data_IF_363686311186
#
_entry.id   IF_363686311186
#
_cell.length_a   1.000
_cell.length_b   1.000
_cell.length_c   1.000
_cell.angle_alpha   90.00
_cell.angle_beta   90.00
_cell.angle_gamma   90.00
#
_symmetry.space_group_name_H-M   'P 1'
#
loop_
_entity.id
_entity.type
_entity.pdbx_description
1 polymer ?
#
# COMPACT_ATOMS: atom_id res chain seq x y z
N UNK A 1 -12.66 -22.46 5.14
CA UNK A 1 -10.94 -22.34 5.78
C UNK A 1 -10.77 -22.52 4.24
N UNK A 2 -10.65 -23.60 3.16
CA UNK A 2 -10.46 -23.40 1.86
C UNK A 2 -10.24 -22.45 1.19
N UNK A 3 -11.63 -21.50 1.02
CA UNK A 3 -11.36 -20.46 0.65
C UNK A 3 -10.06 -19.10 1.04
N UNK A 4 -10.27 -18.61 2.53
CA UNK A 4 -9.29 -18.01 3.45
C UNK A 4 -7.54 -18.25 2.98
N UNK A 5 -7.63 -19.48 2.77
CA UNK A 5 -6.09 -20.01 2.43
C UNK A 5 -5.46 -19.55 0.80
N UNK A 6 -6.78 -20.05 0.50
CA UNK A 6 -6.40 -19.68 -0.86
C UNK A 6 -6.15 -17.88 -1.29
N UNK A 7 -7.24 -17.37 -0.56
CA UNK A 7 -7.11 -15.90 -0.62
C UNK A 7 -5.53 -15.32 0.24
N UNK A 8 -5.23 -16.36 1.17
CA UNK A 8 -3.80 -15.34 2.26
C UNK A 8 -2.71 -15.96 1.13
N UNK A 9 -2.66 -17.08 0.39
CA UNK A 9 -1.52 -17.28 -0.54
C UNK A 9 -1.70 -16.45 -1.88
N UNK A 10 -2.65 -16.13 -2.59
CA UNK A 10 -3.05 -15.11 -3.69
C UNK A 10 -2.30 -13.58 -3.43
N UNK A 11 -2.93 -13.22 -1.68
CA UNK A 11 -1.96 -12.01 -0.96
C UNK A 11 -0.65 -12.41 -1.18
N UNK A 12 -0.20 -13.29 -0.52
CA UNK A 12 1.46 -13.23 -0.15
C UNK A 12 1.65 -12.99 -1.55
N UNK A 13 1.48 -13.81 -2.50
CA UNK A 13 2.41 -13.61 -3.86
C UNK A 13 2.46 -12.57 -4.51
N UNK A 14 0.78 -11.75 -4.65
CA UNK A 14 0.56 -10.28 -5.07
C UNK A 14 1.38 -9.30 -4.13
N UNK A 15 1.96 -9.47 -2.84
CA UNK A 15 2.47 -8.48 -1.93
C UNK A 15 4.09 -8.55 -2.36
N UNK A 16 4.34 -10.00 -2.61
CA UNK A 16 5.59 -10.29 -3.03
C UNK A 16 6.04 -9.67 -4.58
N UNK A 17 5.45 -9.35 -5.69
CA UNK A 17 5.56 -8.95 -6.74
C UNK A 17 5.35 -7.60 -6.18
N UNK A 18 4.73 -7.01 -5.74
CA UNK A 18 4.25 -5.69 -5.61
C UNK A 18 6.04 -4.92 -4.73
N UNK A 19 6.38 -5.71 -3.93
CA UNK A 19 7.51 -5.07 -2.97
C UNK A 19 8.72 -5.25 -3.79
N UNK A 20 8.95 -5.81 -4.65
CA UNK A 20 9.85 -6.20 -5.79
C UNK A 20 10.18 -5.23 -6.59
N UNK A 21 8.74 -4.82 -7.51
CA UNK A 21 8.59 -3.62 -8.32
C UNK A 21 8.65 -2.33 -7.43
N UNK A 22 7.89 -2.08 -7.11
CA UNK A 22 7.43 -0.78 -6.40
C UNK A 22 8.95 -0.27 -5.58
N UNK A 23 9.82 -1.26 -5.00
CA UNK A 23 11.52 -0.90 -4.45
C UNK A 23 11.95 -0.46 -5.90
N UNK A 24 11.61 -1.39 -6.42
CA UNK A 24 12.80 -0.25 -7.92
C UNK A 24 12.59 0.87 -8.51
N UNK A 25 11.34 1.67 -8.16
CA UNK A 25 10.59 2.54 -8.56
C UNK A 25 11.86 3.78 -8.38
N UNK A 26 12.49 4.13 -7.60
CA UNK A 26 13.81 5.05 -7.38
C UNK A 26 14.80 4.92 -8.12
N UNK A 27 15.11 3.27 -8.47
CA UNK A 27 16.21 3.44 -9.76
C UNK A 27 15.66 3.89 -11.27
N UNK A 28 14.53 3.13 -11.14
CA UNK A 28 13.86 3.35 -12.66
C UNK A 28 13.37 4.87 -12.78
N UNK A 29 12.79 5.66 -11.88
CA UNK A 29 13.06 7.35 -11.95
C UNK A 29 13.97 7.97 -12.34
N UNK A 30 15.62 7.24 -11.65
CA UNK A 30 16.52 8.19 -11.92
C UNK A 30 17.12 7.52 -13.01
N UNK A 31 16.99 6.45 -13.72
CA UNK A 31 17.43 6.21 -15.50
C UNK A 31 16.40 6.97 -16.13
N UNK A 32 15.34 6.77 -15.84
CA UNK A 32 14.60 7.44 -17.22
C UNK A 32 14.72 9.09 -17.23
N UNK A 33 14.50 9.83 -16.12
CA UNK A 33 15.03 10.92 -15.83
C UNK A 33 16.52 11.41 -16.57
N UNK A 34 17.17 10.49 -16.00
CA UNK A 34 18.72 10.84 -16.69
C UNK A 34 18.89 10.60 -18.31
N UNK A 35 18.22 9.61 -19.27
CA UNK A 35 18.32 9.14 -20.41
C UNK A 35 17.46 10.60 -21.22
N UNK A 36 16.53 10.60 -20.21
CA UNK A 36 15.79 11.80 -21.09
C UNK A 36 16.11 13.12 -20.68
N UNK A 37 17.82 13.42 -20.32
CA UNK A 37 17.93 14.92 -20.22
C UNK A 37 17.58 15.43 -18.92
N UNK A 38 16.52 15.30 -18.06
CA UNK A 38 15.33 15.94 -17.84
C UNK A 38 15.82 16.10 -15.92
N UNK A 39 15.95 17.46 -15.11
CA UNK A 39 16.29 18.01 -13.81
C UNK A 39 15.52 16.98 -12.97
N UNK A 40 15.77 16.95 -11.90
CA UNK A 40 15.55 16.44 -10.26
C UNK A 40 14.14 16.90 -9.82
N UNK A 41 13.00 17.25 -9.53
CA UNK A 41 11.91 18.14 -9.08
C UNK A 41 10.88 17.34 -9.95
N UNK A 42 10.00 18.49 -10.09
CA UNK A 42 8.40 17.85 -11.03
C UNK A 42 8.46 16.96 -12.24
N UNK A 43 9.77 17.29 -13.34
CA UNK A 43 9.82 16.45 -14.29
C UNK A 43 9.88 14.99 -13.35
N UNK A 44 11.22 14.44 -12.86
CA UNK A 44 11.21 12.99 -11.91
C UNK A 44 9.94 12.68 -11.17
N UNK A 45 9.23 13.90 -10.68
CA UNK A 45 7.43 12.99 -9.83
C UNK A 45 6.88 12.59 -11.03
N UNK A 46 6.86 13.70 -12.07
CA UNK A 46 6.03 13.08 -13.18
C UNK A 46 6.16 11.31 -13.93
N UNK A 47 7.32 11.09 -14.36
CA UNK A 47 7.97 9.72 -14.47
C UNK A 47 7.58 9.10 -13.17
N UNK A 48 7.87 9.23 -11.83
CA UNK A 48 7.57 8.39 -10.92
C UNK A 48 5.83 7.91 -10.55
N UNK A 49 5.20 8.98 -10.91
CA UNK A 49 4.23 9.02 -11.29
C UNK A 49 3.30 8.25 -12.31
N UNK A 50 3.79 8.11 -13.69
CA UNK A 50 3.48 7.44 -14.86
C UNK A 50 4.16 6.02 -14.36
N UNK A 51 4.88 5.82 -13.60
CA UNK A 51 5.68 4.39 -12.92
C UNK A 51 4.37 3.87 -12.44
N UNK A 52 4.19 4.42 -11.33
CA UNK A 52 3.25 4.40 -10.18
C UNK A 52 1.85 3.81 -10.80
N UNK A 53 1.19 4.42 -12.06
CA UNK A 53 -0.58 4.38 -12.44
C UNK A 53 0.20 3.03 -12.90
N UNK A 54 1.25 2.91 -14.19
CA UNK A 54 1.17 1.46 -14.55
C UNK A 54 1.40 0.67 -13.79
N UNK A 55 2.01 0.38 -12.41
CA UNK A 55 1.93 -0.75 -11.66
C UNK A 55 0.46 -1.00 -10.85
N UNK A 56 -0.02 -0.19 -10.75
CA UNK A 56 -1.36 -0.45 -9.92
C UNK A 56 -2.18 -0.58 -11.28
N UNK A 57 -2.19 0.18 -12.01
CA UNK A 57 -3.23 -0.36 -13.40
C UNK A 57 -2.74 -1.91 -13.30
N UNK A 58 -1.77 -2.45 -13.80
CA UNK A 58 -1.52 -3.97 -13.51
C UNK A 58 -1.63 -4.63 -12.57
N UNK A 59 -1.55 -4.60 -11.19
CA UNK A 59 -1.38 -5.10 -9.82
C UNK A 59 -3.05 -5.08 -9.90
N UNK A 60 -3.85 -3.95 -10.11
CA UNK A 60 -4.89 -4.35 -10.19
C UNK A 60 -5.49 -5.45 -11.23
N UNK A 61 -5.29 -5.99 -12.31
CA UNK A 61 -5.66 -6.82 -12.99
C UNK A 61 -5.09 -8.18 -12.53
N UNK A 62 -3.80 -8.10 -12.08
CA UNK A 62 -3.48 -9.63 -11.45
C UNK A 62 -3.99 -9.66 -9.81
N UNK A 63 -4.50 -9.26 -9.24
CA UNK A 63 -5.15 -8.38 -8.25
C UNK A 63 -6.59 -8.98 -8.23
N UNK A 64 -7.18 -8.65 -9.31
CA UNK A 64 -8.60 -9.47 -9.77
C UNK A 64 -8.93 -10.48 -10.50
N UNK A 65 -7.71 -11.31 -10.92
CA UNK A 65 -7.57 -12.39 -11.65
C UNK A 65 -7.05 -13.74 -10.50
N UNK A 66 -6.52 -12.90 -9.64
CA UNK A 66 -6.30 -13.80 -8.06
C UNK A 66 -7.07 -13.84 -7.05
N UNK A 67 -8.49 -13.22 -7.58
CA UNK A 67 -10.00 -13.22 -6.36
C UNK A 67 -9.89 -12.16 -5.62
N UNK A 68 -9.15 -10.94 -6.04
CA UNK A 68 -9.36 -9.44 -5.23
C UNK A 68 -8.16 -9.97 -4.38
N UNK A 69 -7.00 -10.52 -4.91
CA UNK A 69 -6.02 -10.04 -3.90
C UNK A 69 -5.31 -8.74 -3.45
N UNK A 70 -4.76 -8.28 -2.87
CA UNK A 70 -4.33 -7.29 -2.10
C UNK A 70 -2.65 -7.14 -1.63
N UNK A 71 -2.05 -6.28 -1.57
CA UNK A 71 -0.54 -6.09 -1.16
C UNK A 71 -0.67 -5.14 0.36
N UNK A 72 -1.71 -4.77 0.19
CA UNK A 72 -1.54 -3.75 2.00
C UNK A 72 -2.64 -4.25 3.20
N UNK A 73 -2.24 -4.82 4.29
CA UNK A 73 -3.07 -4.94 5.19
C UNK A 73 -4.29 -3.97 5.57
N UNK A 74 -3.97 -2.93 5.70
CA UNK A 74 -4.79 -1.47 6.00
C UNK A 74 -6.02 -1.78 4.83
N UNK A 75 -5.36 -2.01 3.21
CA UNK A 75 -6.61 -1.75 2.73
C UNK A 75 -7.49 -3.04 2.93
N UNK A 76 -7.15 -3.90 3.09
CA UNK A 76 -8.18 -5.39 3.65
C UNK A 76 -9.10 -4.67 4.48
N UNK A 77 -8.38 -4.11 5.76
CA UNK A 77 -9.12 -3.48 7.05
C UNK A 77 -10.29 -2.90 6.57
N UNK A 78 -9.18 -1.66 5.83
CA UNK A 78 -10.44 -0.11 5.51
C UNK A 78 -11.31 -1.03 4.33
N UNK A 79 -11.40 -1.90 3.48
CA UNK A 79 -12.67 -2.09 3.12
C UNK A 79 -13.58 -2.82 3.55
N UNK A 80 -12.85 -3.62 4.07
CA UNK A 80 -13.90 -4.50 5.28
C UNK A 80 -14.95 -3.53 6.26
N UNK A 81 -14.13 -2.61 6.64
CA UNK A 81 -14.98 -1.55 7.60
C UNK A 81 -15.77 -0.60 7.01
N UNK A 82 -15.36 -0.52 5.75
CA UNK A 82 -16.46 0.13 4.83
C UNK A 82 -17.26 -0.60 4.50
N UNK A 83 -17.79 -1.95 4.71
CA UNK A 83 -18.86 -3.01 4.41
C UNK A 83 -18.58 -3.23 2.39
N UNK A 84 -17.09 -2.84 2.06
CA UNK A 84 -17.46 -3.42 0.94
C UNK A 84 -16.18 -4.43 0.65
N UNK A 85 -15.87 -5.42 1.76
CA UNK A 85 -14.84 -6.44 1.58
C UNK A 85 -15.39 -7.56 1.17
N UNK A 86 -16.17 -7.38 0.56
CA UNK A 86 -16.78 -8.53 -0.26
C UNK A 86 -17.46 -9.84 0.77
N UNK A 87 -16.97 -11.09 0.57
CA UNK A 87 -16.33 -12.59 1.46
C UNK A 87 -15.74 -12.67 2.47
N UNK A 88 -14.95 -11.13 3.11
CA UNK A 88 -13.88 -10.95 3.57
C UNK A 88 -14.42 -11.05 5.17
N UNK A 89 -13.59 -11.68 6.20
CA UNK A 89 -13.78 -12.14 7.41
C UNK A 89 -12.62 -11.71 8.17
N UNK A 90 -12.91 -11.67 9.84
CA UNK A 90 -11.42 -11.49 10.73
C UNK A 90 -10.88 -13.04 10.42
N UNK A 91 -11.12 -14.01 10.57
CA UNK A 91 -10.42 -15.43 9.99
C UNK A 91 -10.06 -15.08 8.60
N UNK A 92 -10.66 -14.58 7.48
CA UNK A 92 -9.64 -14.43 6.18
C UNK A 92 -8.39 -13.53 6.55
N UNK A 93 -8.67 -11.97 7.67
CA UNK A 93 -7.67 -11.34 7.83
C UNK A 93 -6.61 -12.03 8.20
N UNK A 94 -6.74 -12.53 9.50
CA UNK A 94 -5.83 -13.33 10.10
C UNK A 94 -4.94 -14.04 9.59
N UNK A 95 -5.56 -14.72 8.13
CA UNK A 95 -4.33 -15.97 7.63
C UNK A 95 -3.61 -14.90 6.22
N UNK A 96 -4.32 -13.75 6.11
CA UNK A 96 -3.75 -12.93 4.86
C UNK A 96 -2.81 -12.17 5.18
N UNK A 97 -2.51 -11.21 6.63
CA UNK A 97 -2.09 -10.21 6.66
C UNK A 97 -0.55 -10.98 7.40
N UNK A 98 -0.21 -12.31 7.92
CA UNK A 98 0.96 -12.92 7.84
C UNK A 98 1.26 -13.10 6.27
N UNK A 99 0.72 -13.55 5.61
CA UNK A 99 0.98 -14.18 4.55
C UNK A 99 1.36 -12.65 3.60
N UNK A 100 0.70 -11.82 3.33
CA UNK A 100 1.09 -10.08 2.75
C UNK A 100 3.02 -9.55 3.58
N UNK A 101 3.07 -10.33 5.15
CA UNK A 101 4.12 -9.48 5.37
C UNK A 101 5.42 -10.71 5.01
N UNK A 102 4.90 -12.23 4.67
CA UNK A 102 5.94 -13.09 4.59
C UNK A 102 6.12 -12.49 2.57
N UNK A 103 5.20 -12.30 2.23
CA UNK A 103 4.85 -11.82 0.92
C UNK A 103 6.12 -10.68 0.57
N UNK A 104 5.94 -10.14 1.38
CA UNK A 104 6.85 -8.46 1.69
C UNK A 104 8.42 -8.81 1.56
N UNK A 105 8.49 -9.28 2.92
CA UNK A 105 9.88 -10.10 3.33
C UNK A 105 10.40 -10.91 1.89
N UNK A 106 10.34 -11.74 1.06
CA UNK A 106 10.52 -11.92 0.10
C UNK A 106 10.85 -11.08 -0.84
N UNK A 107 9.71 -10.75 -1.05
CA UNK A 107 10.18 -9.53 -2.48
C UNK A 107 11.45 -8.28 -2.34
N UNK A 108 11.56 -8.14 -0.53
CA UNK A 108 12.38 -7.07 -0.51
C UNK A 108 13.98 -7.88 -0.41
N UNK A 109 14.22 -9.54 -0.18
CA UNK A 109 15.15 -10.19 -0.52
C UNK A 109 15.49 -10.30 -1.83
N UNK A 110 14.41 -10.76 -2.88
CA UNK A 110 14.88 -10.71 -4.35
C UNK A 110 15.20 -9.31 -4.76
N UNK A 111 14.75 -7.77 -4.75
CA UNK A 111 14.95 -7.04 -5.42
C UNK A 111 16.75 -6.48 -4.53
N UNK A 112 16.96 -7.01 -3.44
CA UNK A 112 18.02 -6.54 -3.05
C UNK A 112 19.39 -7.70 -3.55
N UNK A 113 18.78 -8.78 -4.15
CA UNK A 113 19.46 -9.69 -4.64
C UNK A 113 19.93 -9.52 -6.17
N UNK A 114 19.15 -9.26 -7.09
CA UNK A 114 18.74 -8.40 -8.52
C UNK A 114 19.30 -6.88 -8.42
N UNK A 115 19.62 -5.91 -7.82
CA UNK A 115 19.43 -4.57 -8.11
C UNK A 115 20.71 -4.48 -8.23
N UNK A 116 21.22 -3.98 -9.21
CA UNK A 116 22.79 -3.78 -9.92
C UNK A 116 23.38 -2.50 -8.48
N UNK A 117 24.37 -2.90 -8.47
CA UNK A 117 25.31 -2.26 -7.04
C UNK A 117 25.30 -0.86 -7.34
N UNK A 118 25.37 0.06 -8.29
CA UNK A 118 25.57 1.00 -8.57
C UNK A 118 24.12 1.48 -8.06
N UNK A 119 23.03 1.07 -7.70
CA UNK A 119 21.43 1.74 -7.57
C UNK A 119 21.09 0.87 -6.52
N UNK A 120 22.13 -0.12 -5.71
CA UNK A 120 21.41 -0.47 -4.57
C UNK A 120 21.42 0.42 -3.39
N UNK A 121 22.09 1.41 -3.30
CA UNK A 121 21.90 2.60 -2.26
C UNK A 121 20.31 3.26 -2.79
N UNK A 122 19.36 2.86 -3.97
CA UNK A 122 18.56 3.97 -3.96
C UNK A 122 17.13 3.30 -3.78
N UNK A 123 17.26 1.89 -2.87
CA UNK A 123 16.52 0.57 -2.74
C UNK A 123 16.38 0.96 -1.07
N UNK A 124 14.98 1.50 -0.55
CA UNK A 124 15.09 1.23 0.76
C UNK A 124 13.64 1.16 0.87
N UNK A 125 13.64 0.72 2.40
CA UNK A 125 12.16 1.12 3.21
C UNK A 125 11.86 2.24 3.78
N UNK A 126 10.59 2.57 4.42
CA UNK A 126 10.41 3.13 5.04
C UNK A 126 11.18 3.16 6.42
N UNK A 127 11.51 4.27 6.94
CA UNK A 127 12.39 4.38 8.30
C UNK A 127 12.20 5.59 8.96
N UNK A 128 11.96 5.26 11.04
CA UNK A 128 11.23 6.45 10.95
C UNK A 128 12.39 7.57 11.29
N UNK A 129 12.34 8.66 11.13
CA UNK A 129 13.47 9.83 11.16
C UNK A 129 13.16 10.67 12.20
N UNK A 130 11.70 10.61 13.05
CA UNK A 130 10.97 11.59 14.38
C UNK A 130 11.19 10.92 15.13
N UNK A 131 10.40 11.20 16.14
CA UNK A 131 10.18 10.62 17.76
C UNK A 131 8.98 9.20 17.40
N UNK A 132 9.04 8.30 18.35
CA UNK A 132 7.98 7.36 17.63
C UNK A 132 6.48 7.98 17.80
N UNK A 133 6.24 8.62 18.90
CA UNK A 133 4.66 9.23 18.72
C UNK A 133 4.52 10.15 17.54
N UNK A 134 5.49 11.08 17.33
CA UNK A 134 5.32 12.24 16.25
C UNK A 134 5.19 11.01 14.52
N UNK A 135 5.76 9.55 14.67
CA UNK A 135 5.98 8.97 13.74
C UNK A 135 4.88 8.12 13.72
N UNK A 136 4.18 7.40 14.68
CA UNK A 136 2.96 7.24 15.04
C UNK A 136 1.90 8.04 14.66
N UNK A 137 1.94 9.41 15.00
CA UNK A 137 0.88 10.17 14.47
C UNK A 137 0.35 10.42 12.92
N UNK A 138 2.21 10.54 12.37
CA UNK A 138 1.88 11.15 11.13
C UNK A 138 1.64 9.74 10.46
N UNK A 139 1.85 8.51 10.35
CA UNK A 139 1.66 7.47 9.85
C UNK A 139 -0.13 7.11 9.67
N UNK A 140 -0.52 7.08 10.96
CA UNK A 140 -1.86 7.47 11.03
C UNK A 140 -2.91 7.71 10.21
N UNK A 141 -2.33 9.24 10.17
CA UNK A 141 -2.94 10.49 9.20
C UNK A 141 -2.56 10.01 7.89
N UNK A 142 -1.08 10.10 7.51
CA UNK A 142 -1.27 10.30 6.61
C UNK A 142 -2.18 8.81 5.42
N UNK A 143 -2.00 7.44 6.62
CA UNK A 143 -2.70 6.20 6.28
C UNK A 143 -4.21 6.70 5.96
N UNK A 144 -4.64 7.66 6.93
CA UNK A 144 -6.37 8.13 7.07
C UNK A 144 -6.44 9.06 5.65
N UNK A 145 -5.32 9.83 5.30
CA UNK A 145 -5.50 10.10 4.20
C UNK A 145 -6.03 9.68 2.63
N UNK A 146 -4.85 8.90 2.78
CA UNK A 146 -5.01 8.07 1.34
C UNK A 146 -5.92 7.06 1.20
N UNK A 147 -6.43 6.21 2.67
CA UNK A 147 -7.45 5.35 2.54
C UNK A 147 -8.94 5.83 2.21
N UNK A 148 -9.02 7.35 3.00
CA UNK A 148 -10.28 7.97 2.42
C UNK A 148 -10.12 8.39 0.61
N UNK A 149 -9.26 8.56 0.27
CA UNK A 149 -8.71 8.84 -1.34
C UNK A 149 -9.45 8.02 -1.91
N UNK A 150 -8.80 6.51 -1.37
CA UNK A 150 -8.51 5.21 -1.92
C UNK A 150 -9.98 4.98 -2.08
N UNK A 151 -10.82 4.89 -0.68
CA UNK A 151 -12.31 4.00 -0.98
C UNK A 151 -13.04 5.39 -1.56
N UNK A 152 -12.94 6.48 -1.70
CA UNK A 152 -13.78 7.36 -2.48
C UNK A 152 -13.75 7.15 -4.12
N UNK A 153 -12.15 6.60 -4.35
CA UNK A 153 -11.61 6.95 -5.87
C UNK A 153 -12.39 5.24 -6.63
N UNK A 154 -12.57 4.19 -5.52
CA UNK A 154 -12.78 3.39 -6.04
C UNK A 154 -13.93 2.78 -6.02
N UNK A 155 -14.82 2.91 -5.24
CA UNK A 155 -16.02 3.26 -4.98
C UNK A 155 -16.94 4.01 -5.61
N UNK A 156 -17.04 5.16 -5.34
CA UNK A 156 -17.70 6.48 -5.80
C UNK A 156 -17.04 7.16 -7.20
N UNK A 157 -15.79 6.78 -7.92
CA UNK A 157 -14.92 7.46 -8.42
C UNK A 157 -15.52 6.90 -9.70
N UNK A 158 -14.38 7.52 -10.99
CA UNK A 158 -15.12 7.24 -12.16
C UNK A 158 -14.77 5.65 -12.77
N UNK A 159 -16.05 5.47 -13.82
CA UNK A 159 -16.22 4.19 -14.36
C UNK A 159 -14.64 4.11 -15.05
N UNK A 160 -14.13 4.63 -15.22
CA UNK A 160 -13.32 4.83 -16.58
C UNK A 160 -11.70 4.56 -15.74
N UNK A 161 -11.13 2.87 -15.68
CA UNK A 161 -10.16 2.37 -15.21
C UNK A 161 -9.10 3.19 -15.19
N UNK A 162 -8.65 3.72 -16.69
CA UNK A 162 -7.27 4.48 -16.49
C UNK A 162 -7.19 5.64 -15.69
N UNK A 163 -9.15 6.42 -15.44
CA UNK A 163 -9.03 7.66 -15.04
C UNK A 163 -8.62 7.35 -13.25
N UNK A 164 -9.63 6.10 -13.35
CA UNK A 164 -9.76 5.56 -11.33
C UNK A 164 -7.89 5.58 -10.78
N UNK A 165 -7.39 4.63 -12.00
CA UNK A 165 -5.78 4.43 -11.66
C UNK A 165 -4.57 5.59 -11.51
N UNK A 166 -5.08 6.31 -12.58
CA UNK A 166 -4.30 7.61 -12.57
C UNK A 166 -4.51 8.49 -11.42
N UNK A 167 -5.62 8.59 -10.97
CA UNK A 167 -6.44 9.70 -9.94
C UNK A 167 -5.44 8.98 -8.60
N UNK A 168 -5.00 7.30 -8.56
CA UNK A 168 -4.99 6.59 -7.36
C UNK A 168 -3.26 6.92 -7.20
N UNK A 169 -3.19 6.90 -8.51
CA UNK A 169 -1.37 7.13 -9.00
C UNK A 169 -0.85 8.17 -8.21
N UNK A 170 -1.37 9.66 -8.63
CA UNK A 170 -1.34 10.68 -8.42
C UNK A 170 -1.31 11.21 -6.68
N UNK A 171 -2.96 10.67 -5.94
CA UNK A 171 -2.74 11.05 -4.67
C UNK A 171 -1.99 10.05 -4.05
N UNK A 172 -1.19 8.80 -4.16
CA UNK A 172 0.12 8.10 -3.76
C UNK A 172 1.25 8.92 -3.99
N UNK A 173 1.76 9.50 -5.15
CA UNK A 173 2.58 10.64 -5.35
C UNK A 173 2.70 11.82 -4.48
N UNK A 174 1.21 12.49 -4.35
CA UNK A 174 1.48 13.64 -3.36
C UNK A 174 1.63 13.28 -1.82
N UNK A 175 1.03 12.03 -1.32
CA UNK A 175 1.16 11.82 -0.37
C UNK A 175 2.73 11.61 0.19
N UNK A 176 3.18 10.74 -0.65
CA UNK A 176 4.48 9.78 -0.48
C UNK A 176 5.81 10.96 -0.68
N UNK A 177 5.86 12.07 -1.79
CA UNK A 177 6.51 13.12 -1.88
C UNK A 177 6.12 14.35 -0.51
N UNK A 178 4.46 14.66 -0.01
CA UNK A 178 4.88 15.24 1.12
C UNK A 178 5.41 14.94 2.33
N UNK A 179 5.79 13.29 2.60
CA UNK A 179 5.74 12.99 3.66
C UNK A 179 7.33 12.28 4.19
N UNK A 180 8.11 13.65 3.94
CA UNK A 180 9.67 13.43 4.46
C UNK A 180 9.96 12.92 5.65
N UNK A 181 8.73 13.10 7.02
CA UNK A 181 8.91 12.65 8.18
C UNK A 181 9.17 11.49 8.96
N UNK A 182 8.41 10.19 7.68
CA UNK A 182 8.71 8.85 8.57
C UNK A 182 9.02 8.31 7.35
N UNK A 183 9.24 8.51 6.21
CA UNK A 183 9.37 7.29 4.93
C UNK A 183 7.72 6.63 4.80
N UNK A 184 6.55 7.49 4.30
CA UNK A 184 5.45 6.96 4.67
C UNK A 184 5.24 5.70 4.35
N UNK A 185 5.29 4.93 5.57
CA UNK A 185 4.46 2.95 4.93
C UNK A 185 3.51 2.93 4.34
N UNK A 186 2.20 3.54 5.13
CA UNK A 186 0.83 3.59 5.11
C UNK A 186 0.56 1.88 4.72
N UNK A 187 1.44 0.91 4.78
CA UNK A 187 1.68 -0.51 4.49
C UNK A 187 1.94 -1.04 5.31
N UNK A 188 1.44 -1.47 6.22
CA UNK A 188 2.08 -2.61 7.09
C UNK A 188 3.02 -3.71 6.71
N UNK A 189 2.68 -4.36 5.55
CA UNK A 189 3.62 -5.36 5.14
C UNK A 189 4.80 -4.76 4.61
N UNK A 190 4.39 -3.67 3.53
CA UNK A 190 5.86 -2.78 3.23
C UNK A 190 6.80 -2.95 4.13
N UNK A 191 6.69 -2.09 5.58
CA UNK A 191 7.35 -1.45 6.18
C UNK A 191 8.26 -3.25 7.13
N UNK A 192 6.91 -4.28 7.48
CA UNK A 192 7.25 -5.13 8.24
C UNK A 192 8.63 -5.98 7.17
N UNK A 193 8.42 -5.84 5.54
CA UNK A 193 9.81 -6.65 5.36
C UNK A 193 10.86 -5.78 4.99
N UNK A 194 11.24 -4.81 4.82
CA UNK A 194 12.29 -3.95 4.96
C UNK A 194 12.49 -4.13 6.61
N UNK A 195 12.17 -4.19 7.40
CA UNK A 195 12.06 -4.49 9.27
C UNK A 195 13.10 -5.40 9.35
N UNK A 196 12.58 -6.32 8.51
CA UNK A 196 12.87 -7.48 8.84
C UNK A 196 14.29 -8.29 8.53
N UNK A 197 14.87 -7.26 7.53
CA UNK A 197 16.10 -7.84 6.80
C UNK A 197 16.76 -6.47 7.55
N UNK A 198 16.63 -5.36 8.01
CA UNK A 198 17.45 -4.70 8.98
C UNK A 198 16.85 -5.33 10.59
N UNK A 199 16.45 -6.23 10.96
CA UNK A 199 16.51 -6.64 12.04
C UNK A 199 15.61 -6.49 12.73
N UNK A 200 14.98 -5.15 12.67
CA UNK A 200 14.08 -4.29 13.48
C UNK A 200 12.79 -4.65 13.55
N UNK A 201 12.27 -5.93 13.11
CA UNK A 201 10.58 -6.37 12.92
C UNK A 201 9.95 -6.52 14.26
N UNK A 202 10.81 -6.81 14.97
CA UNK A 202 10.76 -6.95 16.54
C UNK A 202 10.52 -5.79 17.18
N UNK A 203 10.52 -4.70 16.83
CA UNK A 203 10.64 -3.57 17.51
C UNK A 203 9.35 -2.77 18.05
N UNK A 204 9.38 -2.15 18.94
CA UNK A 204 7.89 -1.22 18.86
C UNK A 204 7.69 -0.15 17.86
N UNK A 205 8.85 0.41 17.47
CA UNK A 205 8.47 1.06 16.20
C UNK A 205 7.94 0.47 15.20
N UNK A 206 7.92 -0.55 15.01
CA UNK A 206 7.40 -1.89 13.54
C UNK A 206 6.23 -2.08 14.45
N UNK A 207 5.66 -2.62 15.52
CA UNK A 207 4.48 -2.66 16.05
C UNK A 207 3.42 -1.15 16.32
N UNK A 208 3.99 -0.09 16.84
CA UNK A 208 3.46 0.82 16.87
C UNK A 208 3.24 1.51 15.67
N UNK A 209 4.13 1.90 15.41
CA UNK A 209 4.34 3.71 13.77
C UNK A 209 3.68 2.72 12.94
N UNK A 210 4.24 1.02 12.31
CA UNK A 210 3.83 0.72 10.93
C UNK A 210 2.51 -0.55 10.94
N UNK A 211 2.45 -0.86 12.21
CA UNK A 211 1.05 -2.03 11.96
C UNK A 211 -0.08 -0.77 12.91
N UNK A 212 0.05 -0.38 13.96
CA UNK A 212 -1.31 0.27 14.96
C UNK A 212 -1.29 1.50 14.17
N UNK A 213 -0.93 2.11 13.99
CA UNK A 213 -1.15 3.49 13.63
C UNK A 213 -2.04 3.58 12.61
N UNK A 214 -1.41 2.78 11.42
CA UNK A 214 -1.94 2.87 9.92
C UNK A 214 -3.69 2.05 10.03
N UNK A 215 -3.44 1.02 11.22
CA UNK A 215 -5.05 0.57 10.69
C UNK A 215 -5.85 1.19 11.63
N UNK A 216 -5.45 2.54 12.81
CA UNK A 216 -6.64 3.33 12.95
C UNK A 216 -6.80 4.24 12.02
N UNK A 217 -5.74 4.85 11.31
CA UNK A 217 -6.05 5.59 10.30
C UNK A 217 -7.17 5.03 9.18
N UNK A 218 -6.70 3.90 8.80
CA UNK A 218 -7.44 3.10 7.78
C UNK A 218 -9.40 2.99 8.01
N UNK A 219 -8.86 2.48 9.23
CA UNK A 219 -10.46 1.94 10.50
C UNK A 219 -11.25 3.80 10.27
N UNK A 220 -10.46 4.31 10.63
CA UNK A 220 -11.27 5.98 10.72
C UNK A 220 -12.05 6.33 9.26
N UNK A 221 -10.69 6.33 8.30
CA UNK A 221 -11.45 6.44 7.28
C UNK A 221 -12.64 5.49 6.74
N UNK A 222 -12.63 4.51 6.67
CA UNK A 222 -13.44 3.96 6.16
C UNK A 222 -14.95 4.01 7.17
N UNK A 223 -14.68 4.61 8.23
CA UNK A 223 -16.01 5.08 9.16
C UNK A 223 -16.31 6.36 8.36
N UNK A 224 -15.67 7.48 8.44
CA UNK A 224 -15.87 8.41 7.73
C UNK A 224 -16.55 8.61 6.37
N UNK A 225 -15.91 7.40 5.42
CA UNK A 225 -16.49 7.17 4.41
C UNK A 225 -17.80 6.70 4.40
N UNK A 226 -18.31 5.46 5.62
CA UNK A 226 -19.49 5.30 5.97
C UNK A 226 -20.57 6.23 5.92
N UNK A 227 -20.00 7.41 6.58
CA UNK A 227 -21.22 8.02 7.66
C UNK A 227 -21.13 9.30 6.20
N UNK A 228 -20.37 9.62 5.33
CA UNK A 228 -20.86 9.92 3.88
C UNK A 228 -21.32 9.68 2.87
N UNK A 229 -21.49 8.15 2.77
CA UNK A 229 -21.96 7.61 1.89
C UNK A 229 -22.64 6.37 2.59
N UNK A 230 -23.58 6.46 3.22
CA UNK A 230 -24.37 5.41 4.17
C UNK A 230 -24.92 4.23 3.57
N UNK A 231 -24.83 2.86 3.51
CA UNK A 231 -25.27 1.78 2.84
C UNK A 231 -26.45 1.63 2.20
N UNK A 232 -27.01 1.38 1.23
CA UNK A 232 -28.42 1.34 0.70
C UNK A 232 -29.18 0.25 2.27
N UNK A 233 -30.67 0.64 2.67
CA UNK A 233 -31.26 0.45 3.97
C UNK A 233 -31.95 -1.23 2.88
N UNK A 234 -31.24 -2.25 3.79
CA UNK A 234 -32.12 -2.94 3.25
C UNK A 234 -33.79 -3.12 3.72
N UNK A 235 -34.91 -2.85 2.97
CA UNK A 235 -35.82 -2.63 3.31
C UNK A 235 -36.59 -4.08 3.72
N UNK A 236 -36.58 -4.46 4.59
CA UNK A 236 -37.48 -5.79 5.29
C UNK A 236 -38.67 -6.00 4.24
N UNK A 237 -38.86 -6.95 3.22
CA UNK A 237 -39.84 -6.78 2.71
C UNK A 237 -41.16 -7.48 3.96
N UNK A 238 -42.21 -6.48 4.27
CA UNK A 238 -43.11 -7.08 5.18
C UNK A 238 -43.89 -8.23 4.61
#
# INVERSE_FOLDING_TARGET
MKGAIKAAIADGVLTFMWIFCASSLGALTYLASSALGLAEGFPSLLITTVFIFLLLFIFGIIGDLLGGATFNPTATAAFYAAGAGGGDSLISAALRFPAQAAGAVGGVIAILEVMPMQYKHMVGGPSLKVDLHTGAIAEGVLTFIITLAVLIIVLRGPSNPLIRNWLLAVSTVALVAGSSYTGPSMNPANAFGWAYINNKHNTWEQLYVYWISPFIGAILAAWIFRFLFPLPTKQKKA
#
